data_IF_044933092037
#
_entry.id   IF_044933092037
#
_cell.length_a   1.000
_cell.length_b   1.000
_cell.length_c   1.000
_cell.angle_alpha   90.00
_cell.angle_beta   90.00
_cell.angle_gamma   90.00
#
_symmetry.space_group_name_H-M   'P 1'
#
loop_
_entity.id
_entity.type
_entity.pdbx_description
1 polymer ?
#
# COMPACT_ATOMS: atom_id res chain seq x y z
N UNK A 1 30.78 4.73 2.43
CA UNK A 1 29.87 6.09 2.63
C UNK A 1 29.06 5.11 2.96
N UNK A 2 28.58 5.54 4.23
CA UNK A 2 27.12 4.90 4.61
C UNK A 2 25.90 5.77 4.68
N UNK A 3 24.93 4.89 3.72
CA UNK A 3 23.81 5.68 3.28
C UNK A 3 22.63 5.41 4.41
N UNK A 4 22.26 6.45 4.77
CA UNK A 4 20.77 6.82 5.88
C UNK A 4 19.09 6.63 4.95
N UNK A 5 19.67 6.78 3.60
CA UNK A 5 18.31 7.44 2.58
C UNK A 5 17.55 5.85 1.74
N UNK A 6 18.34 4.90 2.88
CA UNK A 6 17.59 3.81 2.00
C UNK A 6 17.26 2.76 3.50
N UNK A 7 15.79 2.87 3.10
CA UNK A 7 15.21 1.93 4.40
C UNK A 7 15.16 0.15 3.57
N UNK A 8 16.75 -0.27 3.79
CA UNK A 8 16.68 -1.88 3.42
C UNK A 8 17.60 -2.09 4.23
N UNK A 9 17.01 -3.77 4.91
CA UNK A 9 17.92 -4.99 6.71
C UNK A 9 18.59 -5.08 5.50
N UNK A 10 20.22 -4.92 5.34
CA UNK A 10 21.49 -5.50 4.98
C UNK A 10 21.43 -6.88 5.86
N UNK A 11 20.80 -6.64 7.32
CA UNK A 11 21.39 -7.76 8.55
C UNK A 11 20.98 -8.80 8.18
N UNK A 12 20.10 -9.15 7.58
CA UNK A 12 19.60 -10.54 7.24
C UNK A 12 19.74 -11.22 6.28
N UNK A 13 20.90 -10.74 5.39
CA UNK A 13 21.33 -11.24 3.89
C UNK A 13 22.05 -12.56 3.85
N UNK A 14 23.27 -12.65 4.97
CA UNK A 14 23.61 -13.84 4.65
C UNK A 14 22.78 -15.25 5.52
N UNK A 15 22.31 -15.01 6.33
CA UNK A 15 20.80 -15.85 6.52
C UNK A 15 19.77 -16.46 5.61
N UNK A 16 19.37 -15.12 4.85
CA UNK A 16 18.48 -15.70 3.99
C UNK A 16 18.69 -16.03 2.72
N UNK A 17 20.23 -15.96 2.50
CA UNK A 17 21.14 -16.47 1.59
C UNK A 17 21.25 -17.91 1.47
N UNK A 18 21.92 -18.37 2.68
CA UNK A 18 21.82 -19.35 3.38
C UNK A 18 20.65 -20.35 3.39
N UNK A 19 19.44 -19.56 4.13
CA UNK A 19 18.46 -20.59 3.86
C UNK A 19 17.71 -20.72 2.32
N UNK A 20 18.31 -20.05 1.26
CA UNK A 20 17.46 -19.39 -0.29
C UNK A 20 17.86 -21.28 -0.57
N UNK A 21 19.38 -21.31 -0.19
CA UNK A 21 20.51 -22.03 -0.89
C UNK A 21 19.81 -23.62 -0.88
N UNK A 22 19.32 -24.07 0.39
CA UNK A 22 18.39 -25.18 0.63
C UNK A 22 16.98 -25.49 -0.14
N UNK A 23 16.67 -24.41 -0.32
CA UNK A 23 14.73 -24.59 -0.94
C UNK A 23 14.86 -25.03 -2.21
N UNK A 24 14.10 -26.32 -1.81
CA UNK A 24 14.03 -26.77 -3.40
C UNK A 24 13.17 -25.59 -4.85
N UNK A 25 13.40 -25.83 -5.47
CA UNK A 25 12.65 -25.24 -6.80
C UNK A 25 12.34 -26.32 -7.42
N UNK A 26 11.31 -27.33 -7.31
CA UNK A 26 10.21 -28.25 -8.06
C UNK A 26 9.60 -28.14 -9.77
N UNK A 27 9.80 -28.64 -10.34
CA UNK A 27 8.88 -27.86 -12.00
C UNK A 27 8.01 -27.54 -11.83
N UNK A 28 6.63 -27.51 -10.89
CA UNK A 28 5.70 -27.52 -10.60
C UNK A 28 5.86 -25.75 -10.08
N UNK A 29 6.67 -24.88 -9.65
CA UNK A 29 6.61 -23.71 -9.54
C UNK A 29 7.11 -22.16 -10.64
N UNK A 30 7.73 -23.33 -11.46
CA UNK A 30 7.91 -22.43 -13.28
C UNK A 30 6.19 -22.71 -13.76
N UNK A 31 4.81 -23.28 -13.13
CA UNK A 31 3.76 -23.08 -13.80
C UNK A 31 2.55 -21.92 -12.99
N UNK A 32 1.82 -21.64 -13.56
CA UNK A 32 0.83 -21.09 -12.83
C UNK A 32 0.46 -21.12 -11.97
N UNK A 33 0.09 -22.23 -11.20
CA UNK A 33 -0.18 -23.12 -10.36
C UNK A 33 0.47 -22.10 -8.69
N UNK A 34 1.49 -21.92 -8.99
CA UNK A 34 2.35 -21.20 -7.69
C UNK A 34 2.17 -19.52 -7.63
N UNK A 35 1.47 -19.25 -9.03
CA UNK A 35 2.10 -17.62 -9.58
C UNK A 35 0.36 -16.46 -8.88
N UNK A 36 -0.59 -17.25 -9.21
CA UNK A 36 -1.80 -16.90 -8.68
C UNK A 36 -2.17 -16.47 -7.61
N UNK A 37 -2.19 -14.88 -7.27
CA UNK A 37 -2.41 -14.59 -6.07
C UNK A 37 -1.10 -15.07 -4.70
N UNK A 38 -0.04 -15.61 -5.64
CA UNK A 38 0.96 -16.68 -4.72
C UNK A 38 0.68 -18.08 -4.35
N UNK A 39 -0.37 -18.60 -4.96
CA UNK A 39 -0.67 -19.63 -4.81
C UNK A 39 -1.20 -19.94 -3.41
N UNK A 40 -1.85 -21.24 -2.97
CA UNK A 40 -2.72 -21.11 -1.45
C UNK A 40 -1.45 -21.72 -0.38
N UNK A 41 -0.24 -22.22 -1.01
CA UNK A 41 0.79 -22.91 -0.39
C UNK A 41 1.69 -21.78 0.42
N UNK A 42 1.89 -20.13 -0.12
CA UNK A 42 2.33 -19.05 0.49
C UNK A 42 1.43 -18.24 1.09
N UNK A 43 0.13 -18.22 0.54
CA UNK A 43 -0.93 -17.57 1.29
C UNK A 43 -0.96 -18.34 2.97
N UNK A 44 -1.54 -19.11 2.78
CA UNK A 44 -1.62 -20.05 3.96
C UNK A 44 -0.42 -20.08 5.01
N UNK A 45 1.49 -19.84 4.48
CA UNK A 45 2.14 -19.72 5.25
C UNK A 45 2.30 -18.21 5.77
N UNK A 46 1.57 -17.05 5.18
CA UNK A 46 1.66 -15.57 5.82
C UNK A 46 0.66 -15.61 6.57
N UNK A 47 -0.46 -16.18 6.22
CA UNK A 47 -1.31 -15.69 7.19
C UNK A 47 -0.89 -16.50 8.66
N UNK A 48 -0.31 -17.80 8.72
CA UNK A 48 0.02 -18.42 9.79
C UNK A 48 1.38 -17.80 10.59
N UNK A 49 2.02 -16.68 9.59
CA UNK A 49 3.42 -16.19 10.00
C UNK A 49 3.05 -14.91 10.50
N UNK A 50 2.01 -14.04 10.05
CA UNK A 50 1.22 -13.23 10.16
C UNK A 50 0.40 -13.40 12.20
N UNK A 51 -0.44 -14.34 11.79
CA UNK A 51 -0.82 -14.52 12.99
C UNK A 51 0.45 -14.82 13.99
N UNK A 52 1.33 -15.51 14.28
CA UNK A 52 2.22 -15.74 14.95
C UNK A 52 2.82 -14.37 15.45
N UNK A 53 3.44 -13.31 14.57
CA UNK A 53 4.54 -12.05 14.87
C UNK A 53 3.45 -11.36 15.16
N UNK A 54 2.14 -10.90 14.67
CA UNK A 54 1.64 -9.58 15.40
C UNK A 54 0.18 -9.79 16.41
N UNK A 55 0.04 -11.63 16.47
CA UNK A 55 -1.17 -11.60 17.18
C UNK A 55 -2.18 -10.82 17.33
N UNK A 56 -3.09 -11.24 16.09
CA UNK A 56 -3.98 -10.39 16.09
C UNK A 56 -5.33 -10.43 16.56
N UNK A 57 -6.09 -9.33 16.88
CA UNK A 57 -7.44 -9.82 17.38
C UNK A 57 -8.53 -10.88 16.75
N UNK A 58 -8.53 -10.99 15.92
CA UNK A 58 -9.24 -12.12 15.27
C UNK A 58 -8.06 -12.64 14.11
N UNK A 59 -7.81 -14.07 13.80
CA UNK A 59 -6.74 -14.88 13.69
C UNK A 59 -7.06 -14.91 11.62
N UNK A 60 -5.70 -14.48 11.09
CA UNK A 60 -5.88 -14.41 9.68
C UNK A 60 -6.14 -15.99 9.11
N UNK A 61 -6.67 -15.98 8.11
CA UNK A 61 -7.12 -17.59 7.48
C UNK A 61 -6.59 -17.04 6.15
N UNK A 62 -6.37 -18.18 4.96
CA UNK A 62 -6.14 -18.18 3.63
C UNK A 62 -6.84 -17.25 2.69
N UNK A 63 -7.53 -17.03 3.01
CA UNK A 63 -8.64 -16.05 2.23
C UNK A 63 -8.60 -14.35 2.70
N UNK A 64 -8.19 -14.13 3.84
CA UNK A 64 -7.69 -12.94 4.32
C UNK A 64 -6.57 -12.20 3.36
N UNK A 65 -5.72 -13.27 2.93
CA UNK A 65 -4.70 -13.24 2.50
C UNK A 65 -4.46 -13.05 0.79
N UNK A 66 -4.07 -12.22 0.04
CA UNK A 66 -3.61 -11.74 -1.42
C UNK A 66 -2.71 -11.55 -1.48
N UNK A 67 -1.53 -11.56 -2.79
CA UNK A 67 -0.50 -11.12 -2.79
C UNK A 67 -0.49 -10.51 -4.13
N UNK A 68 0.66 -9.46 -4.09
CA UNK A 68 1.14 -8.95 -5.15
C UNK A 68 2.62 -8.45 -5.28
N UNK A 69 2.97 -7.63 -6.44
CA UNK A 69 4.41 -7.57 -6.79
C UNK A 69 4.94 -5.88 -6.14
N UNK A 70 5.07 -6.76 -4.71
CA UNK A 70 5.73 -5.11 -3.68
C UNK A 70 4.52 -4.45 -3.54
N UNK A 71 4.89 -3.83 -2.02
CA UNK A 71 3.92 -2.70 -2.07
C UNK A 71 3.47 -1.36 -2.53
N UNK A 72 4.27 -1.21 -3.54
CA UNK A 72 4.08 -0.27 -4.80
C UNK A 72 2.42 -0.85 -6.05
N UNK A 73 2.50 -2.28 -6.06
CA UNK A 73 1.73 -2.62 -6.86
C UNK A 73 0.33 -2.55 -5.89
N UNK A 74 0.43 -3.38 -4.84
CA UNK A 74 -0.96 -3.06 -3.43
C UNK A 74 -1.11 -1.59 -3.61
N UNK A 75 -0.42 -0.73 -3.42
CA UNK A 75 -1.17 0.61 -3.55
C UNK A 75 -2.41 0.65 -4.72
N UNK A 76 -1.55 0.18 -5.93
CA UNK A 76 -2.11 1.09 -7.57
C UNK A 76 -3.24 0.09 -7.37
N UNK A 77 -3.33 -1.13 -6.83
CA UNK A 77 -4.56 -2.34 -6.85
C UNK A 77 -5.53 -1.56 -5.50
N UNK A 78 -5.60 -1.05 -4.66
CA UNK A 78 -5.96 -0.50 -3.74
C UNK A 78 -6.07 0.90 -4.11
N UNK A 79 -6.04 1.83 -4.72
CA UNK A 79 -6.24 2.81 -5.80
C UNK A 79 -7.71 2.57 -6.56
N UNK A 80 -7.34 1.60 -7.37
CA UNK A 80 -8.35 1.37 -8.52
C UNK A 80 -9.42 0.58 -7.68
N UNK A 81 -9.44 -0.40 -7.01
CA UNK A 81 -10.39 -0.84 -6.15
C UNK A 81 -11.73 -0.18 -5.34
N UNK A 82 -10.81 0.81 -4.79
CA UNK A 82 -11.70 1.66 -3.38
C UNK A 82 -12.09 3.13 -4.36
N UNK A 83 -11.59 3.52 -5.15
CA UNK A 83 -11.30 5.10 -5.81
C UNK A 83 -11.79 5.30 -6.79
N UNK A 84 -12.53 6.37 -7.52
CA UNK A 84 -12.28 6.37 -8.69
C UNK A 84 -11.68 7.71 -9.30
N UNK A 85 -11.00 7.77 -10.46
CA UNK A 85 -10.20 8.98 -10.97
C UNK A 85 -10.79 10.39 -10.66
N UNK A 86 -9.81 11.01 -9.68
CA UNK A 86 -10.51 12.36 -8.86
C UNK A 86 -10.73 12.29 -7.69
N UNK A 87 -11.27 11.05 -7.15
CA UNK A 87 -11.56 11.07 -5.88
C UNK A 87 -10.33 10.78 -5.08
N UNK A 88 -10.13 10.78 -3.19
CA UNK A 88 -8.79 10.67 -2.62
C UNK A 88 -8.49 9.65 -1.57
N UNK A 89 -7.19 9.77 -1.51
CA UNK A 89 -7.27 8.62 -0.34
C UNK A 89 -6.68 9.21 0.86
N UNK A 90 -7.13 10.03 1.94
CA UNK A 90 -6.85 10.59 3.28
C UNK A 90 -5.94 10.02 3.60
N UNK A 91 -4.52 10.47 4.44
CA UNK A 91 -3.08 10.49 4.95
C UNK A 91 -3.07 11.06 5.79
N UNK A 92 -2.18 10.90 6.51
CA UNK A 92 -1.15 12.17 7.61
C UNK A 92 0.13 12.44 6.82
N UNK A 93 0.60 13.38 8.03
CA UNK A 93 2.32 13.28 7.52
C UNK A 93 2.84 12.93 8.77
N UNK A 94 4.46 13.11 8.21
CA UNK A 94 5.02 12.59 7.44
C UNK A 94 4.33 11.14 6.73
N UNK A 95 5.09 11.02 5.79
CA UNK A 95 4.29 9.44 5.15
C UNK A 95 5.49 8.86 4.09
N UNK A 96 5.18 7.52 3.37
CA UNK A 96 6.06 7.64 2.45
C UNK A 96 5.96 8.19 1.09
N UNK A 97 6.42 9.11 0.89
CA UNK A 97 7.02 10.37 -0.03
C UNK A 97 6.74 9.91 -1.70
N UNK A 98 6.14 8.42 -1.88
CA UNK A 98 5.76 7.88 -3.32
C UNK A 98 4.74 7.73 -3.44
N UNK A 99 3.76 8.11 -2.20
CA UNK A 99 1.90 7.79 -2.17
C UNK A 99 1.76 8.54 -3.22
N UNK A 100 1.97 9.25 -3.61
CA UNK A 100 1.57 10.44 -4.79
C UNK A 100 1.28 9.72 -6.17
N UNK A 101 2.27 9.07 -6.12
CA UNK A 101 3.15 8.11 -7.70
C UNK A 101 2.42 7.08 -7.36
N UNK A 102 2.11 6.27 -6.65
CA UNK A 102 1.99 4.71 -5.96
C UNK A 102 0.64 4.68 -6.28
N UNK A 103 -0.29 5.25 -5.85
CA UNK A 103 -1.67 6.28 -5.86
C UNK A 103 -1.76 6.54 -7.27
N UNK A 104 -1.71 7.65 -7.30
CA UNK A 104 -2.30 9.14 -8.55
C UNK A 104 -1.88 8.29 -10.20
N UNK A 105 -0.50 7.95 -9.98
CA UNK A 105 0.54 7.86 -11.29
C UNK A 105 -0.78 6.87 -12.64
N UNK A 106 -1.47 5.86 -12.36
CA UNK A 106 -2.13 4.86 -13.15
C UNK A 106 -3.43 5.37 -13.14
N UNK A 107 -3.97 5.50 -11.82
CA UNK A 107 -5.41 5.81 -11.05
C UNK A 107 -6.04 6.92 -11.54
N UNK A 108 -5.59 7.97 -11.32
CA UNK A 108 -5.85 9.12 -11.19
C UNK A 108 -6.71 9.69 -9.81
N UNK A 109 -6.48 9.03 -8.52
CA UNK A 109 -6.54 8.78 -7.25
C UNK A 109 -5.82 10.00 -6.83
N UNK A 110 -6.24 11.13 -5.83
CA UNK A 110 -5.43 11.80 -4.98
C UNK A 110 -4.93 11.61 -3.72
N UNK A 111 -3.91 12.12 -3.40
CA UNK A 111 -3.61 11.68 -1.62
C UNK A 111 -3.85 13.16 -1.05
N UNK A 112 -4.67 12.84 -0.17
CA UNK A 112 -4.70 13.91 0.65
C UNK A 112 -4.57 14.00 2.09
N UNK A 113 -3.93 14.96 2.33
CA UNK A 113 -3.09 14.82 3.32
C UNK A 113 -3.39 15.93 4.46
N UNK A 114 -3.72 15.10 5.74
CA UNK A 114 -4.10 15.44 7.06
C UNK A 114 -2.53 16.34 7.44
N UNK A 115 -2.47 17.14 8.02
CA UNK A 115 -1.22 18.06 8.11
C UNK A 115 -1.13 17.59 9.64
N UNK A 116 -0.13 16.70 10.13
CA UNK A 116 -0.06 16.34 11.45
C UNK A 116 1.64 16.40 12.05
N UNK A 117 1.92 17.13 12.95
CA UNK A 117 3.85 17.15 13.57
C UNK A 117 3.90 15.76 13.40
N UNK A 118 5.30 15.40 12.82
CA UNK A 118 5.79 13.79 13.48
C UNK A 118 5.94 13.69 14.94
N UNK A 119 6.06 14.72 15.97
CA UNK A 119 5.87 14.52 17.23
C UNK A 119 4.74 13.82 17.63
N UNK A 120 3.51 14.10 17.23
CA UNK A 120 2.40 13.79 17.67
C UNK A 120 1.87 13.05 16.83
N UNK A 121 2.22 12.63 15.14
CA UNK A 121 0.74 11.90 14.49
C UNK A 121 1.03 10.27 14.79
N UNK A 122 1.01 9.98 15.79
CA UNK A 122 0.69 8.58 16.03
C UNK A 122 -0.17 9.05 17.71
N UNK A 123 -0.52 10.07 17.96
CA UNK A 123 -0.93 10.31 18.45
C UNK A 123 -3.20 10.05 18.30
N UNK A 124 -3.77 10.57 19.46
CA UNK A 124 -5.22 10.33 19.11
C UNK A 124 -5.47 11.51 18.55
N UNK A 125 -5.28 12.59 19.03
CA UNK A 125 -5.48 14.17 18.45
C UNK A 125 -5.22 14.45 17.06
N UNK A 126 -4.33 13.87 16.52
CA UNK A 126 -4.48 13.93 14.96
C UNK A 126 -5.67 13.92 13.84
N UNK A 127 -6.47 12.84 14.90
CA UNK A 127 -8.09 12.99 13.80
C UNK A 127 -8.33 14.40 13.81
N UNK A 128 -7.82 15.43 14.29
CA UNK A 128 -8.66 16.53 14.38
C UNK A 128 -8.26 17.29 13.10
N UNK A 129 -6.70 16.68 12.47
CA UNK A 129 -6.25 16.82 11.58
C UNK A 129 -6.67 16.38 9.98
N UNK A 130 -7.16 15.36 9.99
CA UNK A 130 -8.04 14.25 9.54
C UNK A 130 -9.37 14.90 8.91
N UNK A 131 -10.35 15.23 9.69
CA UNK A 131 -11.23 16.20 9.89
C UNK A 131 -11.29 17.38 9.19
N UNK A 132 -10.18 18.30 9.52
CA UNK A 132 -9.80 19.53 8.78
C UNK A 132 -8.76 19.00 6.93
N UNK A 133 -8.60 18.43 6.65
CA UNK A 133 -8.38 17.67 5.37
C UNK A 133 -9.47 17.44 4.73
N UNK A 134 -10.24 16.42 5.27
CA UNK A 134 -11.66 15.95 4.96
C UNK A 134 -12.64 16.94 4.32
N UNK A 135 -12.83 17.95 5.48
CA UNK A 135 -13.27 19.49 5.16
C UNK A 135 -13.29 19.99 3.66
N UNK A 136 -11.89 20.22 3.60
CA UNK A 136 -10.86 21.11 2.39
C UNK A 136 -11.10 20.25 1.17
N UNK A 137 -10.79 19.04 1.65
CA UNK A 137 -10.82 18.23 -0.21
C UNK A 137 -12.20 18.15 -1.02
N UNK A 138 -13.36 18.40 0.17
CA UNK A 138 -14.48 18.94 -0.50
C UNK A 138 -15.03 20.08 -1.06
N UNK A 139 -14.34 21.02 0.03
CA UNK A 139 -14.25 22.48 -0.75
C UNK A 139 -13.56 22.79 -2.06
N UNK A 140 -12.71 21.73 -2.23
CA UNK A 140 -12.24 21.89 -3.71
C UNK A 140 -12.85 21.10 -5.02
N UNK A 141 -13.51 20.78 -4.40
CA UNK A 141 -14.51 19.68 -5.41
C UNK A 141 -15.87 20.52 -5.69
N UNK A 142 -15.87 21.15 -4.71
CA UNK A 142 -17.08 22.46 -5.27
C UNK A 142 -16.52 23.78 -5.95
N UNK A 143 -15.06 23.83 -6.30
CA UNK A 143 -14.75 25.20 -6.85
C UNK A 143 -13.96 24.40 -8.41
N UNK A 144 -14.91 23.49 -8.99
CA UNK A 144 -14.33 22.87 -10.23
C UNK A 144 -15.78 23.19 -11.20
N UNK A 145 -16.09 24.14 -11.86
CA UNK A 145 -16.82 23.96 -12.86
C UNK A 145 -17.19 23.43 -13.96
N UNK A 146 -17.28 22.37 -14.34
CA UNK A 146 -16.73 21.55 -15.09
C UNK A 146 -16.66 21.94 -17.06
N UNK A 147 -15.36 21.62 -17.02
CA UNK A 147 -15.10 22.68 -18.06
C UNK A 147 -15.95 21.44 -19.49
N UNK A 148 -17.29 21.76 -20.03
CA UNK A 148 -18.05 21.47 -21.31
C UNK A 148 -17.14 22.02 -22.20
N UNK A 149 -16.11 21.26 -22.91
CA UNK A 149 -15.04 21.67 -24.37
C UNK A 149 -15.68 20.73 -25.16
N UNK A 150 -16.71 20.62 -25.32
CA UNK A 150 -16.99 19.85 -26.57
C UNK A 150 -17.10 20.57 -28.03
N UNK A 151 -15.66 20.15 -28.48
CA UNK A 151 -15.36 21.13 -29.48
C UNK A 151 -16.53 20.64 -31.14
N UNK A 152 -17.62 22.09 -31.87
CA UNK A 152 -18.27 21.00 -32.41
C UNK A 152 -17.52 21.05 -33.96
N UNK A 153 -18.13 19.50 -34.65
CA UNK A 153 -17.88 19.05 -35.82
C UNK A 153 -17.69 20.20 -36.77
#
# INVERSE_FOLDING_TARGET
>A
MISFALASNSLVLEDLSSFAAQVPLPPDVFTYGYSTAGGARLRAALASHLNLTFNPHAQLTIDDVQLASGATAVHSILAFALASPGEGILTSRPVHGRFELDFGNETGVEVVYADTAPETCFGPDVVEAFEVALQRSHEREGEDPGGDDREPE
#
